data_IF_767092641366
#
_entry.id   IF_767092641366
#
_cell.length_a   1.000
_cell.length_b   1.000
_cell.length_c   1.000
_cell.angle_alpha   90.00
_cell.angle_beta   90.00
_cell.angle_gamma   90.00
#
_symmetry.space_group_name_H-M   'P 1'
#
loop_
_entity.id
_entity.type
_entity.pdbx_description
1 polymer ?
#
# COMPACT_ATOMS: atom_id res chain seq x y z
N UNK A 1 -43.23 32.04 4.49
CA UNK A 1 -42.32 32.73 5.09
C UNK A 1 -41.11 31.97 4.84
N UNK A 2 -39.90 32.13 4.93
CA UNK A 2 -38.27 32.06 4.42
C UNK A 2 -38.06 30.65 4.67
N UNK A 3 -37.61 29.90 3.25
CA UNK A 3 -36.41 29.74 3.22
C UNK A 3 -35.48 29.33 5.04
N UNK A 4 -34.93 28.26 4.65
CA UNK A 4 -34.12 27.81 5.25
C UNK A 4 -34.39 26.64 6.14
N UNK A 5 -34.20 25.11 5.69
CA UNK A 5 -34.01 23.95 6.42
C UNK A 5 -33.46 23.20 5.10
N UNK A 6 -32.25 23.88 4.23
CA UNK A 6 -31.17 23.41 3.76
C UNK A 6 -30.61 22.63 4.70
N UNK A 7 -29.39 21.61 4.40
CA UNK A 7 -28.38 21.71 5.53
C UNK A 7 -28.67 21.14 7.04
N UNK A 8 -29.23 19.98 7.23
CA UNK A 8 -28.99 19.46 8.44
C UNK A 8 -28.37 17.37 8.24
N UNK A 9 -27.05 17.13 8.08
CA UNK A 9 -26.49 16.47 8.91
C UNK A 9 -27.07 14.91 8.47
N UNK A 10 -26.85 14.41 7.13
CA UNK A 10 -26.43 13.25 7.10
C UNK A 10 -25.09 12.90 6.29
N UNK A 11 -24.00 13.67 6.58
CA UNK A 11 -22.91 13.89 6.79
C UNK A 11 -22.62 12.58 7.45
N UNK A 12 -22.93 11.72 7.19
CA UNK A 12 -22.02 9.99 7.44
C UNK A 12 -21.12 10.34 7.78
N UNK A 13 -20.09 11.28 8.72
CA UNK A 13 -18.80 11.33 8.53
C UNK A 13 -18.65 9.49 8.59
N UNK A 14 -18.37 8.36 7.87
CA UNK A 14 -17.67 7.50 8.06
C UNK A 14 -15.96 8.10 7.86
N UNK A 15 -15.64 8.61 9.12
CA UNK A 15 -14.23 8.34 8.66
C UNK A 15 -13.39 7.11 8.06
N UNK A 16 -13.30 7.36 6.92
CA UNK A 16 -12.77 6.40 6.00
C UNK A 16 -11.23 6.46 6.95
N UNK A 17 -10.51 5.38 7.32
CA UNK A 17 -9.45 5.15 7.96
C UNK A 17 -8.53 5.38 6.41
N UNK A 18 -8.21 6.78 6.62
CA UNK A 18 -7.79 7.41 4.47
C UNK A 18 -6.18 7.46 5.33
N UNK A 19 -5.94 8.05 4.44
CA UNK A 19 -4.21 7.68 4.38
C UNK A 19 -3.48 8.99 5.62
N UNK A 20 -4.71 9.87 6.20
CA UNK A 20 -4.50 10.76 7.28
C UNK A 20 -4.09 10.55 8.64
N UNK A 21 -4.54 8.68 8.97
CA UNK A 21 -4.56 8.04 10.11
C UNK A 21 -3.10 7.78 10.36
N UNK A 22 -2.48 7.59 9.02
CA UNK A 22 -0.67 7.22 9.08
C UNK A 22 -0.02 8.44 9.81
N UNK A 23 1.04 7.25 10.77
CA UNK A 23 1.81 8.24 11.26
C UNK A 23 3.04 8.73 10.55
N UNK A 24 3.72 7.59 9.69
CA UNK A 24 4.75 7.87 9.10
C UNK A 24 4.36 8.96 8.19
N UNK A 25 5.41 9.75 7.68
CA UNK A 25 5.17 10.74 6.88
C UNK A 25 5.11 10.25 5.06
N UNK A 26 6.56 9.83 5.14
CA UNK A 26 6.82 9.16 3.96
C UNK A 26 5.74 7.94 3.63
N UNK A 27 5.12 6.99 4.21
CA UNK A 27 3.98 6.45 4.14
C UNK A 27 2.73 6.71 3.83
N UNK A 28 2.42 8.03 4.84
CA UNK A 28 1.11 8.66 4.42
C UNK A 28 1.40 9.76 2.65
N UNK A 29 2.37 9.78 2.62
CA UNK A 29 2.77 10.71 1.42
C UNK A 29 2.45 9.47 -0.33
N UNK A 30 2.84 7.99 0.36
CA UNK A 30 2.78 7.19 -0.54
C UNK A 30 1.26 6.73 -0.72
N UNK A 31 1.11 6.47 0.40
CA UNK A 31 -0.97 6.47 0.30
C UNK A 31 -1.28 7.54 0.10
N UNK A 32 -1.40 8.17 -0.08
CA UNK A 32 -1.64 9.54 -0.17
C UNK A 32 -1.80 9.68 -2.15
N UNK A 33 -0.21 9.55 -3.00
CA UNK A 33 -0.40 9.51 -4.25
C UNK A 33 -1.42 8.28 -4.56
N UNK A 34 -1.05 6.78 -3.85
CA UNK A 34 -1.98 5.89 -4.55
C UNK A 34 -3.74 6.15 -4.50
N UNK A 35 -3.58 7.23 -3.55
CA UNK A 35 -5.41 7.30 -3.65
C UNK A 35 -5.36 8.48 -4.97
N UNK A 36 -4.65 8.63 -5.47
CA UNK A 36 -4.40 10.05 -6.35
C UNK A 36 -4.55 11.71 -5.69
N UNK A 37 -4.66 11.49 -4.55
CA UNK A 37 -4.31 12.80 -3.77
C UNK A 37 -2.95 12.99 -2.59
N UNK A 38 -1.74 13.17 -3.97
CA UNK A 38 -0.51 13.51 -3.73
C UNK A 38 0.47 13.17 -4.32
N UNK A 39 1.53 13.20 -4.13
CA UNK A 39 3.10 13.05 -4.92
C UNK A 39 3.91 12.29 -4.60
N UNK A 40 4.50 11.67 -5.09
CA UNK A 40 5.62 10.90 -4.94
C UNK A 40 6.93 11.80 -4.50
N UNK A 41 7.30 13.02 -4.96
CA UNK A 41 8.09 14.01 -4.65
C UNK A 41 8.37 14.31 -3.52
N UNK A 42 7.18 14.29 -2.19
CA UNK A 42 7.04 14.85 -1.10
C UNK A 42 7.65 13.64 -0.02
N UNK A 43 7.69 12.26 -0.80
CA UNK A 43 8.59 10.97 -0.17
C UNK A 43 10.00 11.64 -0.18
N UNK A 44 10.32 11.07 1.12
CA UNK A 44 12.05 11.75 1.40
C UNK A 44 12.78 10.40 0.82
N UNK A 45 12.15 9.50 1.63
CA UNK A 45 13.10 8.00 1.56
C UNK A 45 12.85 7.66 -0.02
N UNK A 46 14.33 7.65 -0.25
CA UNK A 46 14.51 7.67 -2.22
C UNK A 46 14.22 6.02 -2.47
N UNK A 47 14.13 4.92 -1.70
CA UNK A 47 13.58 3.81 -2.03
C UNK A 47 12.10 3.64 -2.65
N UNK A 48 11.16 3.96 -1.25
CA UNK A 48 9.80 4.40 -1.40
C UNK A 48 9.35 5.45 -2.53
N UNK A 49 10.25 6.40 -2.67
CA UNK A 49 9.80 7.52 -3.46
C UNK A 49 10.10 7.51 -4.76
N UNK A 50 10.87 6.34 -5.27
CA UNK A 50 11.33 5.22 -6.52
C UNK A 50 10.27 4.20 -7.02
N UNK A 51 10.00 3.40 -5.55
CA UNK A 51 8.78 2.66 -5.91
C UNK A 51 7.07 3.23 -6.21
N UNK A 52 6.84 4.00 -5.67
CA UNK A 52 5.41 4.90 -5.69
C UNK A 52 6.00 5.41 -7.09
N UNK A 53 6.66 6.39 -7.61
CA UNK A 53 6.60 6.71 -9.14
C UNK A 53 6.55 5.49 -10.24
N UNK A 54 7.13 4.37 -9.89
CA UNK A 54 7.30 3.46 -10.62
C UNK A 54 5.76 2.75 -10.56
N UNK A 55 5.12 2.76 -9.39
CA UNK A 55 3.76 2.11 -9.41
C UNK A 55 2.60 3.30 -10.33
N UNK A 56 2.88 4.25 -9.73
CA UNK A 56 1.36 5.68 -10.07
C UNK A 56 2.38 6.38 -11.87
N UNK A 57 3.28 5.91 -11.89
CA UNK A 57 3.92 6.96 -12.93
C UNK A 57 4.60 6.33 -14.12
N UNK A 58 4.75 4.80 -13.82
CA UNK A 58 5.37 4.25 -14.96
C UNK A 58 6.87 4.01 -14.95
N UNK A 59 7.17 4.84 -14.26
CA UNK A 59 9.04 5.02 -13.82
C UNK A 59 9.53 3.37 -13.62
N UNK A 60 10.97 3.58 -13.79
CA UNK A 60 11.75 2.49 -13.82
C UNK A 60 12.14 2.19 -12.05
N UNK A 61 12.17 0.87 -11.41
CA UNK A 61 12.50 0.44 -10.23
C UNK A 61 14.05 0.50 -9.97
N UNK A 62 14.74 0.57 -11.25
CA UNK A 62 16.40 0.55 -11.28
C UNK A 62 16.82 1.39 -10.15
N UNK A 63 16.40 2.67 -9.88
CA UNK A 63 16.93 3.46 -8.60
C UNK A 63 16.59 3.22 -7.37
N UNK A 64 15.84 1.87 -7.50
CA UNK A 64 15.55 1.12 -5.86
C UNK A 64 16.74 0.83 -5.35
N UNK A 65 17.69 1.00 -4.35
CA UNK A 65 18.69 0.85 -3.65
C UNK A 65 19.11 -0.89 -3.34
N UNK A 66 17.84 -0.39 -2.47
CA UNK A 66 17.29 -2.28 -1.56
C UNK A 66 16.81 -3.28 -3.12
N UNK A 67 17.86 -4.04 -2.86
CA UNK A 67 17.45 -5.57 -4.14
C UNK A 67 16.01 -6.01 -3.58
N UNK A 68 15.74 -6.27 -3.01
CA UNK A 68 14.60 -7.23 -2.64
C UNK A 68 12.90 -6.09 -2.83
N UNK A 69 13.20 -4.97 -2.63
CA UNK A 69 12.26 -3.85 -2.97
C UNK A 69 12.32 -3.88 -4.39
N UNK A 70 13.00 -3.88 -4.99
CA UNK A 70 13.73 -3.64 -6.62
C UNK A 70 13.15 -4.72 -7.38
N UNK A 71 13.20 -5.57 -6.67
CA UNK A 71 12.96 -7.16 -7.94
C UNK A 71 11.13 -7.24 -7.70
N UNK A 72 10.52 -6.72 -5.89
CA UNK A 72 9.42 -6.72 -5.46
C UNK A 72 8.72 -5.90 -6.77
N UNK A 73 9.41 -4.22 -7.11
CA UNK A 73 8.64 -3.62 -7.80
C UNK A 73 8.61 -4.01 -9.30
N UNK A 74 9.83 -4.06 -9.59
CA UNK A 74 9.63 -4.84 -11.06
C UNK A 74 9.10 -5.93 -11.46
N UNK A 75 8.48 -6.75 -10.68
CA UNK A 75 7.62 -8.09 -10.49
C UNK A 75 6.42 -7.67 -10.30
N UNK A 76 6.04 -6.19 -9.97
CA UNK A 76 4.49 -5.42 -9.92
C UNK A 76 4.28 -5.17 -10.96
N UNK A 77 5.40 -3.76 -11.50
CA UNK A 77 5.32 -3.07 -12.74
C UNK A 77 5.48 -3.66 -13.96
N UNK A 78 6.45 -4.51 -13.97
CA UNK A 78 7.02 -5.08 -15.87
C UNK A 78 7.76 -6.20 -15.60
N UNK A 79 6.67 -7.32 -15.02
CA UNK A 79 6.34 -8.62 -15.26
C UNK A 79 7.67 -9.12 -15.08
N UNK A 80 8.59 -8.51 -13.57
CA UNK A 80 9.61 -9.41 -13.38
C UNK A 80 9.49 -10.48 -12.69
N UNK A 81 10.63 -11.29 -12.27
CA UNK A 81 10.53 -12.28 -11.25
C UNK A 81 10.70 -12.18 -9.47
N UNK A 82 9.73 -12.79 -8.71
CA UNK A 82 9.62 -12.53 -7.25
C UNK A 82 10.79 -13.55 -6.66
N UNK A 83 11.08 -14.45 -7.82
CA UNK A 83 12.45 -15.16 -7.21
C UNK A 83 14.01 -15.12 -6.97
N UNK A 84 13.83 -13.74 -7.14
CA UNK A 84 15.44 -12.69 -6.77
C UNK A 84 15.30 -12.17 -5.73
N UNK A 85 14.16 -12.36 -5.00
CA UNK A 85 13.95 -11.48 -3.82
C UNK A 85 14.45 -12.82 -2.97
N UNK A 86 15.14 -12.19 -1.86
CA UNK A 86 15.94 -12.94 -0.71
C UNK A 86 15.27 -12.97 0.46
N UNK A 87 14.77 -11.79 0.66
CA UNK A 87 13.56 -11.89 1.71
C UNK A 87 12.12 -12.92 1.84
N UNK A 88 11.83 -13.91 2.52
CA UNK A 88 11.17 -15.19 2.36
C UNK A 88 9.50 -14.23 2.17
N UNK A 89 9.66 -13.59 3.43
CA UNK A 89 7.94 -13.17 3.71
C UNK A 89 7.84 -12.44 2.18
N UNK A 90 9.21 -10.91 1.97
CA UNK A 90 8.52 -10.15 0.66
C UNK A 90 8.55 -11.18 -0.30
N UNK A 91 9.00 -12.52 -0.54
CA UNK A 91 8.41 -13.51 -2.02
C UNK A 91 7.42 -13.63 -1.97
N UNK A 92 6.95 -14.45 -0.98
CA UNK A 92 5.72 -15.08 -0.53
C UNK A 92 4.61 -13.75 -1.23
N UNK A 93 5.00 -12.81 -0.56
CA UNK A 93 3.75 -11.64 -1.06
C UNK A 93 3.71 -11.59 -2.37
N UNK A 94 4.98 -11.30 -2.93
CA UNK A 94 5.16 -10.68 -4.04
C UNK A 94 4.23 -12.08 -4.92
N UNK A 95 4.58 -13.50 -4.99
CA UNK A 95 4.16 -14.45 -5.40
C UNK A 95 2.48 -14.43 -5.44
N UNK A 96 2.04 -14.05 -4.22
CA UNK A 96 0.91 -13.70 -3.72
C UNK A 96 -0.23 -12.73 -4.98
N UNK A 97 0.62 -11.63 -4.92
CA UNK A 97 0.27 -10.33 -5.31
C UNK A 97 0.17 -10.39 -7.05
N UNK A 98 1.49 -11.25 -7.35
CA UNK A 98 1.75 -11.43 -9.15
C UNK A 98 1.21 -12.56 -9.95
N UNK A 99 1.52 -13.72 -8.98
CA UNK A 99 1.80 -15.29 -9.69
C UNK A 99 0.18 -16.23 -9.55
N UNK A 100 -0.60 -15.50 -8.44
CA UNK A 100 -1.93 -16.30 -7.79
C UNK A 100 -1.35 -17.11 -6.43
N UNK A 101 -0.04 -16.97 -6.31
CA UNK A 101 0.37 -17.68 -4.76
C UNK A 101 -0.12 -17.62 -3.73
N UNK A 102 0.04 -18.45 -2.50
CA UNK A 102 -0.72 -18.22 -1.22
C UNK A 102 0.02 -16.84 -0.06
N UNK A 103 -0.26 -15.79 0.69
CA UNK A 103 0.26 -15.92 1.43
C UNK A 103 0.54 -16.39 2.78
N UNK A 104 0.08 -17.57 2.83
CA UNK A 104 0.16 -18.65 4.14
C UNK A 104 1.39 -18.75 4.71
N UNK A 105 2.80 -18.95 3.74
CA UNK A 105 3.72 -19.32 4.53
C UNK A 105 4.56 -18.03 4.55
N UNK A 106 3.80 -16.71 5.01
CA UNK A 106 4.60 -15.53 5.30
C UNK A 106 4.77 -15.54 6.68
N UNK A 107 5.72 -15.66 7.45
CA UNK A 107 5.83 -15.55 8.84
C UNK A 107 5.43 -14.79 9.42
N UNK A 108 5.60 -13.35 8.98
CA UNK A 108 5.46 -11.84 9.74
C UNK A 108 4.03 -11.77 9.61
N UNK A 109 3.06 -11.49 10.58
CA UNK A 109 2.11 -11.77 11.12
C UNK A 109 1.61 -10.41 9.72
N UNK A 110 1.55 -9.10 10.45
CA UNK A 110 1.29 -8.12 9.86
C UNK A 110 1.76 -7.78 8.12
N UNK A 111 2.60 -8.96 7.72
CA UNK A 111 2.46 -8.70 6.28
C UNK A 111 1.81 -9.69 5.64
N UNK A 112 1.35 -10.93 6.48
CA UNK A 112 0.67 -11.91 5.91
C UNK A 112 -1.09 -11.59 5.82
N UNK A 113 -1.32 -10.50 6.70
CA UNK A 113 -2.55 -9.72 6.79
C UNK A 113 -2.41 -9.22 5.62
N UNK A 114 -1.59 -7.96 5.59
CA UNK A 114 -1.63 -6.81 4.65
C UNK A 114 -1.68 -7.75 3.12
N UNK A 115 -0.98 -9.04 2.70
CA UNK A 115 -1.06 -9.73 1.81
C UNK A 115 -2.52 -10.31 1.18
N UNK A 116 -2.99 -11.07 2.60
CA UNK A 116 -4.51 -11.31 2.34
C UNK A 116 -5.59 -10.37 2.13
N UNK A 117 -5.39 -9.27 2.86
CA UNK A 117 -6.05 -8.65 2.28
C UNK A 117 -6.33 -7.62 0.65
N UNK A 118 -5.19 -7.68 -0.10
CA UNK A 118 -4.47 -7.23 -0.69
C UNK A 118 -4.88 -7.98 -2.12
N UNK A 119 -5.15 -9.65 -1.74
CA UNK A 119 -4.53 -11.13 -2.67
C UNK A 119 -6.34 -11.38 -2.38
N UNK A 120 -7.06 -11.72 -1.09
CA UNK A 120 -7.96 -12.56 -1.13
C UNK A 120 -9.00 -11.83 -0.38
N UNK A 121 -9.00 -10.50 -0.46
CA UNK A 121 -10.22 -9.74 -0.10
C UNK A 121 -10.26 -9.72 2.11
N UNK A 122 -9.20 -10.15 2.33
CA UNK A 122 -8.74 -10.23 3.98
C UNK A 122 -9.37 -9.09 4.41
N UNK A 123 -9.23 -9.00 5.95
CA UNK A 123 -9.43 -8.11 6.73
C UNK A 123 -7.56 -7.21 6.89
N UNK A 124 -7.72 -5.68 7.00
CA UNK A 124 -6.66 -4.92 7.92
C UNK A 124 -6.66 -5.24 9.26
N UNK A 125 -7.81 -6.02 9.74
CA UNK A 125 -7.88 -5.76 11.68
C UNK A 125 -7.00 -6.64 12.51
N UNK A 126 -6.41 -7.58 12.03
CA UNK A 126 -5.65 -8.10 12.45
C UNK A 126 -3.75 -7.80 12.69
N UNK A 127 -3.85 -6.49 11.66
CA UNK A 127 -2.32 -5.70 11.14
C UNK A 127 -2.34 -5.25 12.84
N UNK A 128 -1.46 -5.71 13.44
CA UNK A 128 -0.73 -5.02 14.62
C UNK A 128 0.20 -3.45 14.63
N UNK A 129 0.97 -3.79 13.40
CA UNK A 129 1.44 -2.01 13.34
C UNK A 129 0.12 -1.23 12.68
N UNK A 130 -0.08 0.18 13.14
CA UNK A 130 -0.89 0.90 13.07
C UNK A 130 -0.97 1.53 11.98
N UNK A 131 0.00 1.90 11.43
CA UNK A 131 0.12 2.97 10.17
C UNK A 131 -0.10 1.47 8.57
N UNK A 132 0.43 0.65 8.94
CA UNK A 132 0.05 -0.40 8.17
C UNK A 132 -1.18 -0.48 7.72
N UNK A 133 -1.89 -0.96 9.03
CA UNK A 133 -3.26 -0.91 9.22
C UNK A 133 -3.93 0.21 8.52
N UNK A 134 -3.37 1.49 8.55
CA UNK A 134 -3.96 2.53 8.19
C UNK A 134 -4.54 2.59 7.07
N UNK A 135 -2.68 2.26 5.73
CA UNK A 135 -2.52 2.12 4.20
C UNK A 135 -3.08 0.53 4.28
N UNK A 136 -3.35 -0.07 4.73
CA UNK A 136 -4.41 -1.42 4.52
C UNK A 136 -5.70 -1.21 3.99
N UNK A 137 -6.22 0.05 5.32
CA UNK A 137 -7.71 -0.05 4.92
C UNK A 137 -7.68 1.07 4.25
N UNK A 138 -7.01 1.85 3.69
CA UNK A 138 -7.00 2.82 2.59
C UNK A 138 -6.73 2.56 1.30
N UNK A 139 -6.21 1.43 1.13
CA UNK A 139 -5.64 1.10 -0.02
C UNK A 139 -6.59 0.19 -0.40
N UNK A 140 -7.35 -0.81 0.33
CA UNK A 140 -8.10 -2.06 0.14
C UNK A 140 -9.17 -1.55 -0.77
N UNK A 141 -9.31 -2.13 -2.45
CA UNK A 141 -10.33 -2.08 -3.02
C UNK A 141 -10.90 -3.46 -3.67
#
# INVERSE_FOLDING_TARGET
>A
MRLICVLLLMISGYAFAGCDSIGDSDQRAYCRAKEGHGSCNSISASDLRYTCNAEINGSSCNSISDSDQRYYCNAKTNHGSCNSISDRDLRYACNAETNGGSCNSIDDSDQRYLCNAKTNNGSCGSISDRDLRAQCDALKH
#
